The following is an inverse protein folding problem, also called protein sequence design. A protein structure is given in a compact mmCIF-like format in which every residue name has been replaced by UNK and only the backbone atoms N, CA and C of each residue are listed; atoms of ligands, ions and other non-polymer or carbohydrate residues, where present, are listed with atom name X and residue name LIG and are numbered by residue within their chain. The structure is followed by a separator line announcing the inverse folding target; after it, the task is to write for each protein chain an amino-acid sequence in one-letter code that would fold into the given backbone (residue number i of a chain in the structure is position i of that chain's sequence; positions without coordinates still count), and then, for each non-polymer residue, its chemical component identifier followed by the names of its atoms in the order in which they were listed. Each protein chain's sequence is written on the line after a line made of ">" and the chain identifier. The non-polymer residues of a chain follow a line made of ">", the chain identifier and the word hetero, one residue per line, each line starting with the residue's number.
data_IF_837657866798
#
_entry.id   IF_837657866798
#
_cell.length_a   1.000
_cell.length_b   1.000
_cell.length_c   1.000
_cell.angle_alpha   90.00
_cell.angle_beta   90.00
_cell.angle_gamma   90.00
#
_symmetry.space_group_name_H-M   'P 1'
#
loop_
_entity.id
_entity.type
_entity.pdbx_description
1 polymer ?
#
# COMPACT_ATOMS: atom_id res chain seq x y z
N UNK A 1 7.15 20.02 6.27
CA UNK A 1 5.83 19.53 6.29
C UNK A 1 5.60 18.55 7.11
N UNK A 2 4.66 17.91 7.15
CA UNK A 2 4.70 16.93 7.77
C UNK A 2 4.14 15.48 7.02
N UNK A 3 5.25 14.86 6.78
CA UNK A 3 4.84 13.68 5.92
C UNK A 3 3.81 12.25 7.14
N UNK A 4 2.68 12.01 6.70
CA UNK A 4 2.19 10.98 7.28
C UNK A 4 1.98 9.35 6.12
N UNK A 5 3.05 8.32 7.01
CA UNK A 5 3.03 7.21 6.23
C UNK A 5 2.09 6.28 6.93
N UNK A 6 0.91 5.97 6.34
CA UNK A 6 0.29 4.63 6.55
C UNK A 6 0.17 3.43 6.27
N UNK A 7 0.80 2.48 6.75
CA UNK A 7 0.55 0.71 6.40
C UNK A 7 -1.15 0.84 6.41
N UNK A 8 -1.78 0.45 5.23
CA UNK A 8 -3.23 -0.56 5.12
C UNK A 8 -3.29 -0.82 5.69
N UNK A 9 -2.64 -1.91 6.15
CA UNK A 9 -2.75 -3.11 6.18
C UNK A 9 -3.12 -3.48 8.35
N UNK A 10 -2.49 -2.54 8.60
CA UNK A 10 -2.50 -2.83 10.44
C UNK A 10 -1.53 -3.65 10.92
N UNK A 11 -1.64 -3.95 12.25
CA UNK A 11 -0.84 -5.16 13.12
C UNK A 11 -1.37 -6.37 12.74
N UNK A 12 -2.93 -6.61 12.79
CA UNK A 12 -3.37 -7.93 12.38
C UNK A 12 -4.33 -7.95 11.28
N UNK A 13 -4.68 -7.29 10.11
CA UNK A 13 -5.50 -7.55 9.56
C UNK A 13 -5.16 -8.84 8.45
N UNK A 14 -5.81 -8.91 7.67
CA UNK A 14 -5.99 -10.22 6.70
C UNK A 14 -4.65 -9.35 5.52
N UNK A 15 -3.96 -10.08 4.46
CA UNK A 15 -3.36 -9.29 3.68
C UNK A 15 -3.99 -9.27 2.88
N UNK A 16 -3.87 -8.12 2.22
CA UNK A 16 -4.68 -7.38 1.37
C UNK A 16 -6.21 -6.45 1.84
N UNK A 17 -6.12 -6.39 3.01
CA UNK A 17 -7.40 -5.44 3.40
C UNK A 17 -7.09 -4.26 4.16
N UNK A 18 -7.35 -3.24 3.46
CA UNK A 18 -7.13 -2.37 3.60
C UNK A 18 -8.43 -1.65 5.16
N UNK A 19 -7.73 -0.90 5.87
CA UNK A 19 -8.39 -0.42 7.17
C UNK A 19 -9.41 0.82 6.62
N UNK A 20 -10.30 0.64 7.38
CA UNK A 20 -11.42 1.61 7.45
C UNK A 20 -11.00 3.07 7.77
N UNK A 21 -10.14 3.05 8.82
CA UNK A 21 -9.64 4.09 9.09
C UNK A 21 -8.63 4.90 8.26
N UNK A 22 -7.89 4.10 7.03
CA UNK A 22 -7.12 4.70 6.38
C UNK A 22 -7.73 5.23 5.24
N UNK A 23 -8.83 4.86 4.90
CA UNK A 23 -8.93 5.09 3.50
C UNK A 23 -10.21 6.92 4.19
N UNK A 24 -10.60 6.56 5.19
CA UNK A 24 -11.14 8.16 5.98
C UNK A 24 -10.10 9.18 5.89
N UNK A 25 -8.90 8.92 6.29
CA UNK A 25 -7.80 9.70 6.54
C UNK A 25 -7.49 10.25 5.06
N UNK A 26 -7.24 9.27 4.63
CA UNK A 26 -7.19 9.64 2.61
C UNK A 26 -8.41 10.81 2.21
N UNK A 27 -9.22 9.93 2.51
CA UNK A 27 -10.68 11.15 1.81
C UNK A 27 -11.04 12.29 2.74
N UNK A 28 -10.71 12.41 3.95
CA UNK A 28 -10.48 13.75 4.45
C UNK A 28 -9.52 14.84 4.78
N UNK A 29 -8.27 14.12 4.12
CA UNK A 29 -6.64 15.11 4.00
C UNK A 29 -7.30 15.40 2.46
N UNK A 30 -8.22 15.45 1.81
CA UNK A 30 -7.93 16.12 0.08
C UNK A 30 -6.48 16.73 -0.05
N UNK A 31 -5.59 16.03 0.02
CA UNK A 31 -4.48 15.89 -0.32
C UNK A 31 -3.97 14.57 -1.59
N UNK A 32 -3.15 14.87 -2.62
CA UNK A 32 -2.22 13.92 -3.19
C UNK A 32 -2.09 12.50 -2.21
N UNK A 33 -2.89 11.49 -2.56
CA UNK A 33 -2.19 9.66 -1.88
C UNK A 33 -1.10 9.69 -2.91
N UNK A 34 -0.02 8.94 -2.41
CA UNK A 34 0.56 8.36 -2.99
C UNK A 34 0.78 6.90 -2.41
N UNK A 35 0.27 6.29 -3.55
CA UNK A 35 0.16 4.92 -3.19
C UNK A 35 2.20 4.05 -3.88
N UNK A 36 2.68 3.48 -2.89
CA UNK A 36 3.87 2.86 -3.16
C UNK A 36 3.96 1.43 -3.49
N UNK A 37 4.63 0.94 -3.83
CA UNK A 37 5.04 -0.58 -3.83
C UNK A 37 6.33 -0.93 -4.64
N UNK A 38 7.11 -2.19 -4.42
CA UNK A 38 8.67 -2.85 -4.81
C UNK A 38 8.45 -4.03 -5.11
N UNK A 39 8.71 -4.23 -5.94
CA UNK A 39 9.54 -5.57 -6.63
C UNK A 39 10.61 -6.26 -6.24
N UNK A 40 11.05 -7.12 -5.49
CA UNK A 40 12.66 -7.40 -5.76
C UNK A 40 13.18 -8.65 -6.23
N UNK A 41 13.97 -8.68 -7.30
CA UNK A 41 14.33 -10.22 -7.72
C UNK A 41 14.68 -10.97 -7.29
N UNK A 42 15.09 -11.02 -6.16
CA UNK A 42 15.74 -12.17 -4.81
C UNK A 42 15.44 -11.76 -3.74
N UNK A 43 14.60 -12.37 -3.07
CA UNK A 43 14.06 -12.24 -1.25
C UNK A 43 14.34 -13.20 -0.81
N UNK A 44 13.93 -12.56 0.76
CA UNK A 44 13.54 -13.87 1.65
C UNK A 44 11.70 -13.55 1.45
N UNK A 45 10.87 -14.29 1.87
CA UNK A 45 9.65 -13.98 2.13
C UNK A 45 9.41 -15.04 3.64
N UNK A 46 9.30 -14.36 4.80
CA UNK A 46 8.80 -14.37 5.93
C UNK A 46 7.93 -15.52 6.63
N UNK A 47 7.64 -16.57 6.61
CA UNK A 47 6.46 -17.33 7.45
C UNK A 47 5.59 -16.76 8.29
N UNK A 48 5.39 -15.54 8.47
CA UNK A 48 4.81 -14.86 9.40
C UNK A 48 3.64 -14.12 8.94
N UNK A 49 2.51 -13.89 9.52
CA UNK A 49 0.81 -13.36 9.12
C UNK A 49 1.36 -12.87 7.86
N UNK A 50 1.95 -12.12 7.89
CA UNK A 50 1.79 -10.76 6.69
C UNK A 50 2.60 -11.13 5.56
N UNK A 51 3.56 -12.22 5.72
CA UNK A 51 4.35 -12.85 4.54
C UNK A 51 5.48 -11.77 4.40
N UNK A 52 5.93 -10.84 5.30
CA UNK A 52 7.04 -9.54 5.02
C UNK A 52 8.19 -10.22 4.09
N UNK A 53 8.56 -9.40 3.03
CA UNK A 53 9.24 -9.51 2.15
C UNK A 53 10.41 -8.90 2.42
N UNK A 54 11.88 -9.52 3.02
CA UNK A 54 13.24 -8.42 2.65
C UNK A 54 14.32 -8.92 1.41
N UNK A 55 14.25 -7.66 0.73
CA UNK A 55 15.30 -8.29 0.08
C UNK A 55 16.89 -8.32 -0.09
N UNK A 56 17.17 -9.16 -0.74
CA UNK A 56 18.23 -10.47 -0.72
C UNK A 56 19.51 -8.72 -1.36
N UNK A 57 20.98 -8.75 -0.37
CA UNK A 57 22.08 -7.72 -0.52
C UNK A 57 22.40 -7.98 -1.95
N UNK A 58 22.55 -7.28 -2.45
CA UNK A 58 22.92 -6.80 -4.40
C UNK A 58 21.19 -7.43 -5.35
N UNK A 59 20.84 -7.94 -4.87
CA UNK A 59 19.08 -7.48 -5.51
C UNK A 59 19.38 -6.64 -6.37
N UNK A 60 18.13 -6.80 -7.40
CA UNK A 60 17.42 -5.57 -8.34
C UNK A 60 16.16 -5.42 -7.45
N UNK A 61 16.21 -4.12 -7.17
CA UNK A 61 14.57 -3.27 -6.35
C UNK A 61 13.75 -2.69 -7.45
N UNK A 62 12.94 -2.95 -7.96
CA UNK A 62 12.03 -1.43 -8.86
C UNK A 62 11.06 -1.47 -7.63
N UNK A 63 10.70 0.42 -8.04
CA UNK A 63 10.07 0.51 -6.89
C UNK A 63 9.09 1.63 -7.56
N UNK A 64 7.65 1.72 -7.42
CA UNK A 64 6.60 1.98 -7.91
C UNK A 64 6.35 2.82 -7.30
N UNK A 65 5.64 3.90 -7.52
CA UNK A 65 4.89 5.33 -6.92
C UNK A 65 4.04 5.99 -7.60
N UNK A 66 3.13 6.47 -7.11
CA UNK A 66 1.81 6.68 -8.20
C UNK A 66 1.46 7.36 -7.03
N UNK A 67 0.72 8.97 -7.62
CA UNK A 67 0.08 10.29 -7.01
C UNK A 67 -1.34 9.62 -7.55
N UNK A 68 -2.52 9.83 -6.64
CA UNK A 68 -3.92 9.31 -6.87
C UNK A 68 -4.62 10.43 -6.03
N UNK A 69 -5.38 10.86 -6.73
CA UNK A 69 -6.51 11.54 -6.42
C UNK A 69 -8.02 10.79 -5.83
N UNK A 70 -8.66 10.96 -4.70
CA UNK A 70 -9.81 10.25 -4.61
C UNK A 70 -11.18 11.57 -4.41
N UNK A 71 -10.83 12.57 -4.92
CA UNK A 71 -11.64 13.54 -5.09
C UNK A 71 -13.15 12.55 -6.14
N UNK A 72 -14.47 13.41 -5.25
CA UNK A 72 -15.71 12.82 -5.96
C UNK A 72 -15.80 11.35 -5.65
N UNK A 73 -15.03 10.26 -4.86
CA UNK A 73 -15.50 9.17 -5.08
C UNK A 73 -16.05 8.84 -3.45
N UNK A 74 -16.73 8.05 -2.97
CA UNK A 74 -17.65 7.28 -1.75
C UNK A 74 -16.49 6.74 -1.55
N UNK A 75 -16.57 6.69 0.04
CA UNK A 75 -15.80 5.39 0.90
C UNK A 75 -15.66 4.20 -0.08
N UNK A 76 -17.00 3.88 -0.56
CA UNK A 76 -16.09 1.86 -0.89
C UNK A 76 -15.76 2.19 -2.32
N UNK A 77 -15.79 3.13 -3.14
CA UNK A 77 -14.82 3.47 -4.03
C UNK A 77 -13.88 3.79 -4.44
N UNK A 78 -13.71 4.69 -3.42
CA UNK A 78 -12.22 4.81 -3.06
C UNK A 78 -11.56 3.72 -2.14
N UNK A 79 -12.00 3.23 -1.44
CA UNK A 79 -10.98 1.62 -0.79
C UNK A 79 -11.12 0.82 -1.70
N UNK A 80 -12.06 0.81 -2.73
CA UNK A 80 -12.04 -0.11 -4.09
C UNK A 80 -10.45 0.01 -5.31
N UNK A 81 -10.79 1.38 -5.32
CA UNK A 81 -9.65 2.15 -6.08
C UNK A 81 -8.36 1.53 -5.66
N UNK A 82 -8.32 2.36 -3.76
CA UNK A 82 -7.01 2.22 -3.60
C UNK A 82 -6.44 0.60 -3.59
N UNK A 83 -7.36 -0.07 -3.31
CA UNK A 83 -6.60 -1.48 -2.98
C UNK A 83 -6.53 -2.37 -4.55
N UNK A 84 -7.18 -1.42 -5.73
CA UNK A 84 -6.78 -2.12 -6.90
C UNK A 84 -5.36 -1.52 -7.11
N UNK A 85 -4.88 -0.06 -7.03
CA UNK A 85 -3.72 0.40 -7.46
C UNK A 85 -2.68 -0.24 -6.42
N UNK A 86 -2.95 -0.70 -4.84
CA UNK A 86 -2.03 -0.96 -4.16
C UNK A 86 -1.65 -2.37 -4.60
N UNK A 87 -2.50 -3.04 -5.17
CA UNK A 87 -2.26 -4.81 -5.64
C UNK A 87 -1.63 -4.85 -6.94
N UNK A 88 -1.15 -3.78 -7.68
CA UNK A 88 -1.00 -3.93 -9.09
C UNK A 88 0.88 -4.43 -9.48
N UNK A 89 1.39 -4.38 -8.33
CA UNK A 89 2.64 -4.08 -8.09
C UNK A 89 3.04 -5.29 -7.22
N UNK A 90 2.62 -5.76 -6.25
CA UNK A 90 2.49 -6.64 -5.32
C UNK A 90 3.38 -8.20 -5.76
N UNK A 91 4.29 -8.48 -4.95
CA UNK A 91 5.16 -9.79 -5.00
C UNK A 91 3.85 -10.60 -4.77
N UNK A 92 4.08 -11.89 -5.64
CA UNK A 92 2.92 -13.29 -5.36
C UNK A 92 3.34 -14.05 -3.95
#
# INVERSE_FOLDING_TARGET
>A
GEEVLITPDGPKGPRHSMSVGAVGIALKSKLPIFVMNFTAQNYWQLGSWDRFVIPKPFTKVDFYMQSLSLEGLTHEEAKAYLLEKMLAHTIG
#
